data_IF_452330170586
#
_entry.id   IF_452330170586
#
_cell.length_a   1.000
_cell.length_b   1.000
_cell.length_c   1.000
_cell.angle_alpha   90.00
_cell.angle_beta   90.00
_cell.angle_gamma   90.00
#
_symmetry.space_group_name_H-M   'P 1'
#
loop_
_entity.id
_entity.type
_entity.pdbx_description
1 polymer ?
#
# COMPACT_ATOMS: atom_id res chain seq x y z
N UNK A 1 7.93 -6.41 1.71
CA UNK A 1 7.75 -5.22 2.25
C UNK A 1 8.16 -3.83 2.62
N UNK A 2 8.10 -2.82 2.23
CA UNK A 2 8.92 -1.65 2.16
C UNK A 2 8.45 -0.87 3.00
N UNK A 3 9.75 -0.12 3.65
CA UNK A 3 9.00 1.10 4.45
C UNK A 3 9.97 2.49 4.18
N UNK A 4 8.47 3.77 3.75
CA UNK A 4 8.87 4.73 3.62
C UNK A 4 8.63 5.96 4.77
N UNK A 5 9.04 7.21 4.09
CA UNK A 5 8.41 8.27 5.23
C UNK A 5 7.85 9.07 4.55
N UNK A 6 6.58 9.38 5.02
CA UNK A 6 5.56 10.99 4.10
C UNK A 6 6.13 11.72 3.73
N UNK A 7 7.61 12.06 3.80
CA UNK A 7 8.39 13.57 3.26
C UNK A 7 8.28 12.60 1.55
N UNK A 8 8.99 11.54 2.24
CA UNK A 8 10.22 10.68 0.86
C UNK A 8 8.55 10.96 -0.04
N UNK A 9 7.36 9.91 0.06
CA UNK A 9 6.09 10.45 -0.39
C UNK A 9 5.46 11.31 -0.98
N UNK A 10 5.78 12.61 -0.31
CA UNK A 10 5.13 13.49 -1.21
C UNK A 10 6.18 14.32 -1.64
N UNK A 11 7.40 13.49 -1.87
CA UNK A 11 8.50 14.39 -2.72
C UNK A 11 8.29 13.41 -4.46
N UNK A 12 8.08 11.64 -3.75
CA UNK A 12 8.36 10.88 -5.38
C UNK A 12 7.16 10.10 -5.07
N UNK A 13 6.35 10.38 -4.79
CA UNK A 13 4.55 10.12 -5.14
C UNK A 13 4.81 9.17 -6.58
N UNK A 14 4.92 9.59 -7.66
CA UNK A 14 5.01 9.15 -9.24
C UNK A 14 5.95 7.58 -8.52
N UNK A 15 7.50 7.80 -8.26
CA UNK A 15 8.06 6.76 -8.55
C UNK A 15 7.51 5.44 -7.42
N UNK A 16 7.73 6.06 -6.67
CA UNK A 16 6.76 5.15 -5.16
C UNK A 16 5.37 3.96 -5.88
N UNK A 17 4.71 5.01 -6.40
CA UNK A 17 3.39 4.18 -7.60
C UNK A 17 3.65 2.95 -8.42
N UNK A 18 4.44 3.54 -9.31
CA UNK A 18 5.21 3.01 -10.24
C UNK A 18 5.98 1.74 -9.58
N UNK A 19 6.72 1.67 -8.75
CA UNK A 19 7.57 0.64 -8.09
C UNK A 19 6.21 -0.16 -7.39
N UNK A 20 5.47 0.66 -6.57
CA UNK A 20 4.25 -0.75 -6.10
C UNK A 20 3.66 -1.47 -7.09
N UNK A 21 3.31 -0.72 -8.74
CA UNK A 21 2.60 -0.96 -9.59
C UNK A 21 3.27 -2.49 -9.85
N UNK A 22 4.60 -2.24 -9.86
CA UNK A 22 5.76 -3.44 -10.42
C UNK A 22 6.05 -4.21 -9.86
N UNK A 23 6.26 -4.01 -8.41
CA UNK A 23 6.66 -5.24 -7.69
C UNK A 23 5.27 -5.63 -7.15
N UNK A 24 4.19 -5.30 -6.88
CA UNK A 24 3.24 -5.60 -6.05
C UNK A 24 3.34 -5.97 -4.27
N UNK A 25 4.26 -5.42 -4.67
CA UNK A 25 4.87 -5.43 -2.46
C UNK A 25 4.31 -4.13 -1.89
N UNK A 26 3.48 -4.14 -0.91
CA UNK A 26 2.72 -2.69 -0.01
C UNK A 26 3.78 -2.45 0.22
N UNK A 27 3.98 -1.07 0.87
CA UNK A 27 4.50 -0.05 1.08
C UNK A 27 4.12 0.85 2.35
N UNK A 28 4.51 0.33 3.70
CA UNK A 28 4.57 0.96 4.65
C UNK A 28 4.96 2.59 4.77
N UNK A 29 3.87 3.29 4.81
CA UNK A 29 4.54 4.78 5.08
C UNK A 29 4.61 5.00 6.84
N UNK A 30 5.08 5.75 7.58
CA UNK A 30 5.48 6.58 8.42
C UNK A 30 5.70 8.18 8.72
N UNK A 31 5.09 8.22 9.43
CA UNK A 31 5.51 9.63 10.06
C UNK A 31 5.31 10.34 11.31
N UNK A 32 6.74 10.77 11.48
CA UNK A 32 7.32 10.89 12.90
C UNK A 32 7.76 9.23 13.79
N UNK A 33 8.46 8.86 12.35
CA UNK A 33 8.51 7.35 12.74
C UNK A 33 7.35 6.65 13.52
N UNK A 34 6.48 6.88 13.29
CA UNK A 34 5.43 5.66 13.48
C UNK A 34 4.34 4.99 12.35
N UNK A 35 4.01 4.29 12.36
CA UNK A 35 3.24 3.55 10.99
C UNK A 35 2.07 4.39 10.85
N UNK A 36 1.71 4.83 9.68
CA UNK A 36 0.82 5.93 9.38
C UNK A 36 -0.17 4.92 8.53
N UNK A 37 -0.12 4.75 7.61
CA UNK A 37 -0.64 3.95 5.93
C UNK A 37 0.07 3.05 5.66
N UNK A 38 -0.95 1.93 5.09
CA UNK A 38 0.03 0.96 4.17
C UNK A 38 -0.39 1.29 2.64
N UNK A 39 0.66 1.34 1.46
CA UNK A 39 0.00 1.57 0.22
C UNK A 39 0.08 0.63 -0.46
N UNK A 40 -1.02 0.09 -1.12
CA UNK A 40 -1.00 -0.85 -1.83
C UNK A 40 -1.87 -0.96 -3.26
N UNK A 41 -1.34 -1.58 -4.45
CA UNK A 41 -2.37 -1.67 -5.27
C UNK A 41 -3.64 -1.62 -5.45
N UNK A 42 -4.10 -0.80 -6.32
CA UNK A 42 -5.92 -0.62 -5.82
C UNK A 42 -6.42 -2.44 -6.38
N UNK A 43 -6.57 -2.78 -7.59
CA UNK A 43 -6.86 -3.75 -7.97
C UNK A 43 -6.26 -5.27 -7.06
N UNK A 44 -5.25 -5.25 -6.08
CA UNK A 44 -5.06 -5.90 -5.08
C UNK A 44 -5.89 -6.12 -3.98
N UNK A 45 -6.50 -4.76 -3.63
CA UNK A 45 -7.19 -4.53 -2.47
C UNK A 45 -8.32 -5.12 -2.88
N UNK A 46 -8.96 -4.36 -4.05
CA UNK A 46 -10.57 -5.26 -4.41
C UNK A 46 -10.30 -6.64 -4.29
N UNK A 47 -9.44 -7.24 -4.74
CA UNK A 47 -9.38 -8.22 -5.53
C UNK A 47 -9.58 -8.99 -3.35
N UNK A 48 -8.95 -8.34 -2.95
CA UNK A 48 -8.81 -9.05 -1.42
C UNK A 48 -9.81 -9.01 -0.39
N UNK A 49 -10.15 -7.53 -0.57
CA UNK A 49 -11.71 -7.04 -0.01
C UNK A 49 -13.20 -8.53 -0.73
N UNK A 50 -12.85 -8.17 -2.00
CA UNK A 50 -14.15 -9.05 -2.48
C UNK A 50 -14.17 -10.27 -1.85
N UNK A 51 -12.92 -11.01 -1.92
CA UNK A 51 -12.41 -12.07 -1.35
C UNK A 51 -12.91 -12.39 0.05
N UNK A 52 -13.03 -11.27 0.79
CA UNK A 52 -13.25 -11.74 2.30
C UNK A 52 -14.41 -11.32 2.58
N UNK A 53 -15.41 -10.56 1.52
CA UNK A 53 -16.90 -10.53 1.67
C UNK A 53 -17.09 -12.07 1.53
N UNK A 54 -16.75 -13.16 0.67
CA UNK A 54 -16.87 -14.49 0.48
C UNK A 54 -16.97 -14.90 1.45
N UNK A 55 -15.70 -14.97 2.33
CA UNK A 55 -15.68 -15.60 3.58
C UNK A 55 -16.02 -15.21 4.93
N UNK A 56 -16.68 -13.98 4.72
CA UNK A 56 -17.66 -13.35 6.19
C UNK A 56 -18.96 -13.82 5.88
N UNK A 57 -19.15 -14.45 4.82
CA UNK A 57 -20.71 -14.92 4.42
C UNK A 57 -20.81 -16.21 4.28
N UNK A 58 -19.86 -16.80 4.94
CA UNK A 58 -19.67 -18.58 5.12
C UNK A 58 -19.89 -18.62 6.58
#
# INVERSE_FOLDING_TARGET
MKTELVTTLKRQATKILAELHASKEPVLITEHGQPSAYLVDVQDYEMMQNRMVILDGL
#
